data_IF_755380238747
#
_entry.id   IF_755380238747
#
_cell.length_a   1.000
_cell.length_b   1.000
_cell.length_c   1.000
_cell.angle_alpha   90.00
_cell.angle_beta   90.00
_cell.angle_gamma   90.00
#
_symmetry.space_group_name_H-M   'P 1'
#
loop_
_entity.id
_entity.type
_entity.pdbx_description
1 polymer ?
#
# COMPACT_ATOMS: atom_id res chain seq x y z
N UNK A 1 11.42 -29.51 -3.88
CA UNK A 1 10.54 -27.94 -4.24
C UNK A 1 9.54 -28.30 -3.90
N UNK A 2 8.57 -27.64 -2.74
CA UNK A 2 7.16 -27.89 -2.62
C UNK A 2 6.59 -26.53 -3.05
N UNK A 3 7.13 -26.01 -3.29
CA UNK A 3 6.72 -24.32 -3.84
C UNK A 3 6.35 -24.93 -5.32
N UNK A 4 5.05 -24.39 -5.47
CA UNK A 4 4.47 -25.12 -6.88
C UNK A 4 3.24 -25.82 -6.93
N UNK A 5 3.78 -26.75 -5.66
CA UNK A 5 2.51 -28.17 -5.31
C UNK A 5 1.35 -27.40 -5.01
N UNK A 6 0.11 -28.25 -5.14
CA UNK A 6 -1.08 -28.03 -4.85
C UNK A 6 -0.97 -28.57 -3.99
N UNK A 7 -2.46 -27.50 -2.70
CA UNK A 7 -1.63 -27.83 -1.42
C UNK A 7 -2.35 -29.62 -0.78
N UNK A 8 -3.46 -30.08 -1.52
CA UNK A 8 -3.64 -31.53 -1.36
C UNK A 8 -2.39 -32.60 -1.38
N UNK A 9 -1.50 -32.24 -2.23
CA UNK A 9 0.21 -32.83 -2.13
C UNK A 9 0.87 -32.87 -1.26
N UNK A 10 0.78 -31.46 -0.52
CA UNK A 10 1.57 -30.72 0.51
C UNK A 10 1.41 -31.60 1.66
N UNK A 11 -0.23 -31.38 1.97
CA UNK A 11 -1.08 -31.67 3.04
C UNK A 11 -0.84 -33.12 3.55
N UNK A 12 -0.33 -34.45 2.52
CA UNK A 12 -0.10 -35.37 2.96
C UNK A 12 1.40 -35.35 3.85
N UNK A 13 2.21 -34.30 3.84
CA UNK A 13 3.69 -34.57 4.44
C UNK A 13 3.61 -34.04 5.70
N UNK A 14 2.43 -33.36 5.95
CA UNK A 14 2.04 -32.51 7.42
C UNK A 14 0.81 -34.28 8.54
N UNK A 15 1.66 -33.80 9.51
CA UNK A 15 1.48 -35.02 10.68
C UNK A 15 0.16 -34.03 11.45
N UNK A 16 -0.62 -35.33 12.02
CA UNK A 16 -1.89 -34.58 13.05
C UNK A 16 -1.00 -33.32 14.22
N UNK A 17 -0.08 -34.24 14.67
CA UNK A 17 0.71 -33.19 15.38
C UNK A 17 0.52 -31.67 15.11
N UNK A 18 1.32 -31.38 14.18
CA UNK A 18 1.51 -30.12 13.02
C UNK A 18 0.34 -29.36 13.10
N UNK A 19 -0.68 -29.67 12.78
CA UNK A 19 -1.99 -29.54 12.69
C UNK A 19 -2.32 -28.77 14.17
N UNK A 20 -2.14 -29.57 14.86
CA UNK A 20 -2.52 -29.09 16.42
C UNK A 20 -1.54 -27.73 16.66
N UNK A 21 -0.18 -28.32 16.06
CA UNK A 21 0.83 -27.15 16.93
C UNK A 21 0.14 -25.93 15.88
N UNK A 22 -0.11 -25.64 14.87
CA UNK A 22 -0.60 -24.86 13.61
C UNK A 22 -1.65 -24.07 14.48
N UNK A 23 -2.55 -24.90 15.02
CA UNK A 23 -3.78 -24.48 15.43
C UNK A 23 -3.72 -23.49 16.88
N UNK A 24 -2.70 -24.57 17.76
CA UNK A 24 -2.24 -23.81 18.85
C UNK A 24 -1.83 -22.18 18.30
N UNK A 25 -0.70 -21.93 17.59
CA UNK A 25 -0.24 -21.00 17.14
C UNK A 25 -1.70 -19.51 16.88
N UNK A 26 -2.64 -20.56 15.78
CA UNK A 26 -3.58 -19.16 15.84
C UNK A 26 -4.81 -18.88 16.69
N UNK A 27 -4.33 -19.22 18.14
CA UNK A 27 -5.19 -18.77 19.53
C UNK A 27 -3.96 -17.96 20.02
N UNK A 28 -3.21 -18.08 20.05
CA UNK A 28 -1.83 -17.40 20.43
C UNK A 28 -1.23 -16.11 19.71
N UNK A 29 -1.78 -15.87 18.51
CA UNK A 29 -1.49 -14.92 17.48
C UNK A 29 -2.95 -14.07 17.72
N UNK A 30 -2.41 -12.68 18.14
CA UNK A 30 -3.40 -11.59 18.21
C UNK A 30 -4.21 -11.45 17.02
N UNK A 31 -5.85 -10.96 16.81
CA UNK A 31 -6.27 -11.33 15.42
C UNK A 31 -5.75 -9.18 15.44
N UNK A 32 -4.67 -9.07 14.65
CA UNK A 32 -3.85 -7.73 14.19
C UNK A 32 -4.85 -7.26 13.17
N UNK A 33 -5.40 -7.63 12.46
CA UNK A 33 -5.52 -6.92 11.39
C UNK A 33 -6.78 -7.46 10.96
N UNK A 34 -8.07 -6.50 10.20
CA UNK A 34 -8.81 -6.50 9.64
C UNK A 34 -8.21 -7.56 8.10
N UNK A 35 -8.58 -8.07 7.55
CA UNK A 35 -8.56 -8.07 5.78
C UNK A 35 -8.94 -6.85 5.29
N UNK A 36 -8.20 -6.79 4.66
CA UNK A 36 -8.35 -5.89 3.40
C UNK A 36 -8.79 -6.55 2.10
N UNK A 37 -10.35 -5.68 2.02
CA UNK A 37 -11.00 -6.44 0.77
C UNK A 37 -10.41 -6.38 -0.62
N UNK A 38 -10.63 -7.39 -1.17
CA UNK A 38 -10.27 -7.48 -3.05
C UNK A 38 -10.35 -6.56 -3.49
N UNK A 39 -11.33 -5.70 -3.27
CA UNK A 39 -12.44 -5.18 -4.21
C UNK A 39 -11.43 -3.57 -3.89
N UNK A 40 -10.96 -3.24 -2.31
CA UNK A 40 -10.06 -2.24 -1.97
C UNK A 40 -8.87 -2.31 -2.91
N UNK A 41 -8.10 -2.98 -2.83
CA UNK A 41 -6.99 -3.58 -3.46
C UNK A 41 -6.78 -3.25 -4.93
N UNK A 42 -7.92 -3.74 -5.72
CA UNK A 42 -8.64 -3.43 -6.77
C UNK A 42 -8.60 -1.47 -7.42
N UNK A 43 -9.14 -1.60 -6.10
CA UNK A 43 -9.50 0.06 -6.34
C UNK A 43 -7.98 1.04 -6.59
N UNK A 44 -7.22 0.60 -5.41
CA UNK A 44 -5.77 1.27 -5.56
C UNK A 44 -4.94 0.96 -6.55
N UNK A 45 -5.52 -0.10 -7.31
CA UNK A 45 -4.67 -0.80 -8.58
C UNK A 45 -4.96 0.28 -9.62
N UNK A 46 -6.46 0.51 -9.84
CA UNK A 46 -6.64 1.27 -10.84
C UNK A 46 -6.63 2.62 -10.63
N UNK A 47 -6.24 3.43 -9.74
CA UNK A 47 -5.77 4.64 -9.25
C UNK A 47 -4.15 4.62 -9.98
N UNK A 48 -3.66 4.01 -9.60
CA UNK A 48 -1.75 3.68 -10.10
C UNK A 48 -1.65 3.36 -11.46
N UNK A 49 -2.93 2.74 -11.56
CA UNK A 49 -3.08 2.33 -13.55
C UNK A 49 -3.50 3.64 -14.38
N UNK A 50 -4.11 4.55 -13.31
CA UNK A 50 -4.57 5.75 -13.70
C UNK A 50 -3.84 7.04 -13.51
N UNK A 51 -3.05 6.87 -13.03
CA UNK A 51 -2.14 7.56 -12.57
C UNK A 51 -0.52 7.66 -13.73
N UNK A 52 -0.17 6.30 -14.15
CA UNK A 52 0.84 6.50 -15.32
C UNK A 52 0.17 6.38 -16.29
N UNK A 53 -0.90 6.38 -16.81
CA UNK A 53 -1.68 6.67 -18.03
C UNK A 53 -1.87 8.19 -18.08
N UNK A 54 -1.68 9.09 -16.77
CA UNK A 54 -1.87 10.53 -16.88
C UNK A 54 0.02 11.03 -17.24
N UNK A 55 1.06 10.25 -16.98
CA UNK A 55 2.23 10.56 -16.71
C UNK A 55 2.73 10.03 -18.84
N UNK A 56 1.86 9.67 -19.28
CA UNK A 56 2.44 9.58 -20.80
C UNK A 56 1.93 10.67 -21.91
N UNK A 57 0.93 11.14 -21.39
CA UNK A 57 0.35 12.21 -22.10
C UNK A 57 1.10 13.60 -21.11
N UNK A 58 1.48 13.56 -20.38
CA UNK A 58 1.82 15.01 -19.41
C UNK A 58 2.78 15.12 -19.57
N UNK A 59 3.10 16.82 -20.33
CA UNK A 59 4.29 17.78 -20.34
C UNK A 59 5.15 18.43 -18.67
N UNK A 60 5.24 16.75 -17.94
CA UNK A 60 5.88 17.39 -16.67
C UNK A 60 7.23 17.08 -16.47
N UNK A 61 8.34 17.59 -15.77
CA UNK A 61 9.91 17.73 -15.50
C UNK A 61 9.98 16.41 -15.67
N UNK A 62 11.09 16.14 -16.03
CA UNK A 62 11.67 14.52 -15.47
C UNK A 62 12.10 13.77 -14.38
N UNK A 63 12.42 15.43 -13.52
CA UNK A 63 12.36 14.59 -11.68
C UNK A 63 10.92 14.27 -11.04
N UNK A 64 10.03 14.86 -11.95
CA UNK A 64 8.74 14.64 -11.09
C UNK A 64 8.42 13.89 -12.16
N UNK A 65 7.98 13.22 -13.55
CA UNK A 65 8.79 11.89 -13.56
C UNK A 65 9.03 10.74 -12.81
N UNK A 66 10.46 10.59 -12.31
CA UNK A 66 10.91 9.81 -11.65
C UNK A 66 10.43 9.30 -10.42
N UNK A 67 10.21 10.95 -10.42
CA UNK A 67 9.28 11.01 -8.36
C UNK A 67 7.86 10.41 -8.28
N UNK A 68 7.19 9.96 -9.75
CA UNK A 68 5.63 9.45 -9.75
C UNK A 68 5.84 7.97 -10.11
N UNK A 69 7.07 7.71 -10.49
CA UNK A 69 7.37 6.46 -11.43
C UNK A 69 7.51 5.51 -9.68
N UNK A 70 8.34 6.22 -9.24
CA UNK A 70 9.25 5.33 -7.84
C UNK A 70 7.63 5.35 -6.94
N UNK A 71 6.92 6.36 -6.68
CA UNK A 71 5.74 6.31 -6.09
C UNK A 71 4.62 4.75 -6.26
N UNK A 72 4.38 4.92 -7.64
CA UNK A 72 3.59 3.86 -8.76
C UNK A 72 4.46 2.59 -7.94
N UNK A 73 5.90 2.36 -8.16
CA UNK A 73 6.59 1.12 -7.68
C UNK A 73 6.11 0.67 -6.49
N UNK A 74 6.23 1.77 -5.70
CA UNK A 74 6.20 1.69 -4.17
C UNK A 74 5.16 1.09 -3.70
N UNK A 75 3.73 1.71 -4.48
CA UNK A 75 2.42 1.01 -3.86
C UNK A 75 2.27 -0.73 -4.81
N UNK A 76 2.75 -0.93 -5.87
CA UNK A 76 2.56 -2.19 -6.64
C UNK A 76 3.34 -3.04 -5.44
N UNK A 77 4.56 -2.54 -5.74
CA UNK A 77 5.22 -3.63 -4.25
C UNK A 77 4.31 -4.09 -2.97
N UNK A 78 3.38 -2.65 -2.49
CA UNK A 78 3.21 -2.97 -1.61
C UNK A 78 1.27 -4.14 -1.82
N UNK A 79 1.35 -3.92 -2.96
CA UNK A 79 0.20 -4.87 -3.11
C UNK A 79 0.40 -6.39 -3.60
N UNK A 80 1.72 -6.22 -4.09
CA UNK A 80 2.15 -7.52 -4.34
C UNK A 80 2.69 -8.45 -2.65
N UNK A 81 3.22 -7.51 -2.48
CA UNK A 81 3.03 -7.97 -0.49
C UNK A 81 2.41 -8.47 0.26
N UNK A 82 1.21 -7.94 0.02
CA UNK A 82 -0.33 -8.06 0.84
C UNK A 82 -0.86 -9.49 1.10
N UNK A 83 -0.50 -10.11 0.68
CA UNK A 83 -0.85 -11.60 0.46
C UNK A 83 0.03 -12.45 1.53
N UNK A 84 1.35 -12.05 2.07
CA UNK A 84 2.28 -12.08 2.48
C UNK A 84 2.27 -11.85 3.79
N UNK A 85 2.72 -10.38 3.96
CA UNK A 85 2.99 -9.18 4.94
C UNK A 85 2.15 -8.78 5.38
N UNK A 86 0.36 -8.98 5.02
CA UNK A 86 -0.42 -8.41 5.13
C UNK A 86 -0.68 -6.59 5.14
N UNK A 87 -1.52 -6.14 6.06
CA UNK A 87 -1.46 -4.46 6.11
C UNK A 87 -0.89 -3.90 6.01
N UNK A 88 0.32 -4.38 6.84
CA UNK A 88 1.38 -4.13 7.06
C UNK A 88 2.92 -3.73 5.94
N UNK A 89 2.45 -4.44 4.94
CA UNK A 89 2.89 -4.02 3.34
C UNK A 89 2.69 -2.73 3.09
N UNK A 90 1.28 -2.20 2.97
CA UNK A 90 0.65 -1.01 2.85
C UNK A 90 0.82 -0.08 3.27
N UNK A 91 1.43 -0.05 5.26
CA UNK A 91 1.74 0.74 5.93
C UNK A 91 3.10 1.23 5.90
N UNK A 92 3.63 0.68 5.47
CA UNK A 92 5.24 0.85 5.37
C UNK A 92 5.62 1.39 4.03
N UNK A 93 4.73 1.13 2.97
CA UNK A 93 4.37 2.20 1.85
C UNK A 93 4.17 3.19 1.66
N UNK A 94 2.76 3.39 2.81
CA UNK A 94 2.03 4.62 3.28
C UNK A 94 3.64 5.38 4.43
N UNK A 95 3.94 5.32 4.85
CA UNK A 95 5.13 5.59 5.73
C UNK A 95 5.96 6.42 4.79
N UNK A 96 6.65 5.05 4.50
CA UNK A 96 7.69 5.80 3.32
C UNK A 96 7.27 6.33 1.91
N UNK A 97 6.26 6.54 1.59
CA UNK A 97 5.54 6.99 0.61
C UNK A 97 5.45 8.85 1.01
N UNK A 98 4.69 8.85 1.84
CA UNK A 98 4.35 10.17 2.36
C UNK A 98 5.39 11.14 3.27
N UNK A 99 6.80 10.40 3.55
CA UNK A 99 7.52 10.63 4.17
C UNK A 99 8.82 11.28 2.95
N UNK A 100 8.21 10.95 1.78
CA UNK A 100 9.14 11.25 0.44
C UNK A 100 8.30 12.75 0.08
N UNK A 101 7.27 12.40 0.09
CA UNK A 101 6.25 13.86 -0.80
C UNK A 101 6.57 14.81 0.61
N UNK A 102 6.78 14.85 1.78
CA UNK A 102 6.89 15.84 2.41
C UNK A 102 8.18 16.28 2.24
N UNK A 103 9.30 15.71 1.72
CA UNK A 103 10.94 16.71 1.67
C UNK A 103 10.86 17.14 -0.36
N UNK A 104 9.88 16.52 -0.51
CA UNK A 104 10.01 17.13 -2.17
C UNK A 104 8.75 17.99 -2.42
N UNK A 105 8.03 18.18 -1.46
CA UNK A 105 7.29 19.33 -1.54
C UNK A 105 7.11 20.68 -2.32
N UNK A 106 8.11 21.34 -2.08
CA UNK A 106 7.91 22.60 -3.58
C UNK A 106 8.23 22.22 -4.60
N UNK A 107 8.55 20.91 -4.98
CA UNK A 107 8.40 20.56 -6.72
C UNK A 107 7.28 19.99 -6.69
N UNK A 108 6.17 19.41 -5.89
CA UNK A 108 5.11 19.13 -5.99
C UNK A 108 3.83 20.54 -5.93
N UNK A 109 4.31 21.34 -4.91
CA UNK A 109 3.53 22.78 -5.36
C UNK A 109 3.93 23.52 -7.00
N UNK A 110 4.92 23.50 -7.33
CA UNK A 110 5.40 24.20 -8.55
C UNK A 110 4.37 23.50 -9.70
N UNK A 111 4.04 22.51 -9.53
CA UNK A 111 3.19 21.37 -10.30
C UNK A 111 2.06 21.01 -9.93
N UNK A 112 1.66 21.18 -9.19
CA UNK A 112 0.17 21.21 -8.42
C UNK A 112 -0.83 21.17 -9.63
N UNK A 113 -0.90 21.67 -10.15
CA UNK A 113 -1.78 22.12 -11.41
C UNK A 113 -1.57 20.89 -12.84
N UNK A 114 -0.95 20.18 -12.10
CA UNK A 114 -1.08 19.05 -13.46
C UNK A 114 -1.73 17.62 -12.71
N UNK A 115 -2.45 17.08 -13.90
CA UNK A 115 -3.43 15.75 -13.64
C UNK A 115 -2.65 14.95 -12.96
N UNK A 116 -1.29 14.40 -13.20
CA UNK A 116 -0.24 13.65 -12.43
C UNK A 116 -0.20 13.05 -11.07
N UNK A 117 -0.13 15.17 -10.66
CA UNK A 117 0.29 15.22 -9.29
C UNK A 117 -1.30 15.15 -8.63
N UNK A 118 -2.33 15.33 -8.47
CA UNK A 118 -3.49 14.91 -7.96
C UNK A 118 -4.28 13.62 -7.90
N UNK A 119 -3.94 13.38 -9.19
CA UNK A 119 -3.50 11.55 -9.21
C UNK A 119 -2.66 10.83 -8.24
N UNK A 120 -1.79 11.42 -7.84
CA UNK A 120 -0.68 10.84 -7.14
C UNK A 120 -1.42 10.85 -5.39
N UNK A 121 -1.83 12.03 -5.34
CA UNK A 121 -2.57 12.31 -3.89
C UNK A 121 -3.90 11.17 -3.85
N UNK A 122 -4.65 11.80 -4.38
CA UNK A 122 -5.65 10.35 -4.48
C UNK A 122 -5.14 8.93 -4.61
N UNK A 123 -4.37 8.13 -5.32
CA UNK A 123 -3.38 7.01 -4.91
C UNK A 123 -2.90 6.63 -3.52
N UNK A 124 -2.41 7.40 -2.95
CA UNK A 124 -1.88 7.37 -1.75
C UNK A 124 -2.76 7.72 -0.67
N UNK A 125 -3.81 8.56 -0.74
CA UNK A 125 -5.09 9.23 -0.19
C UNK A 125 -5.74 7.61 0.22
N UNK A 126 -6.18 6.81 -0.71
CA UNK A 126 -6.87 5.48 -0.97
C UNK A 126 -5.78 4.39 -0.20
N UNK A 127 -5.13 4.62 -0.33
CA UNK A 127 -3.29 3.41 0.25
C UNK A 127 -3.70 3.52 1.84
N UNK A 128 -3.58 4.75 2.26
CA UNK A 128 -3.33 5.21 3.06
C UNK A 128 -4.89 4.61 4.31
N UNK A 129 -5.92 5.21 3.74
CA UNK A 129 -7.27 4.89 4.54
C UNK A 129 -7.15 3.48 4.52
N UNK A 130 -7.41 2.87 3.56
CA UNK A 130 -6.91 1.09 3.09
C UNK A 130 -6.05 0.70 4.74
N UNK A 131 -4.45 1.36 4.70
CA UNK A 131 -4.12 0.47 5.55
C UNK A 131 -4.69 0.96 7.27
N UNK A 132 -5.05 2.46 7.39
CA UNK A 132 -5.64 2.58 8.35
C UNK A 132 -6.76 1.53 9.14
N UNK A 133 -7.38 1.52 8.28
CA UNK A 133 -8.67 0.67 8.28
C UNK A 133 -8.44 -0.91 8.74
N UNK A 134 -7.72 -1.32 8.03
CA UNK A 134 -7.07 -2.89 8.37
C UNK A 134 -6.22 -2.53 9.79
N UNK A 135 -5.73 -2.06 9.63
CA UNK A 135 -4.65 -1.96 11.21
C UNK A 135 -5.11 -1.63 12.44
N UNK A 136 -6.18 -1.59 12.16
CA UNK A 136 -6.87 -0.94 13.77
C UNK A 136 -6.39 -0.40 15.11
N UNK A 137 -5.42 0.29 13.97
CA UNK A 137 -4.27 1.07 15.19
C UNK A 137 -4.16 2.17 15.72
N UNK A 138 -5.00 2.70 16.74
CA UNK A 138 -5.70 3.99 17.07
C UNK A 138 -4.47 4.90 17.29
N UNK A 139 -3.48 4.74 17.61
CA UNK A 139 -1.76 5.67 17.64
C UNK A 139 -1.66 6.32 16.06
N UNK A 140 -1.75 5.23 15.10
CA UNK A 140 -0.87 5.69 13.95
C UNK A 140 -2.69 6.34 12.81
N UNK A 141 -3.75 6.54 13.28
CA UNK A 141 -4.93 7.18 12.60
C UNK A 141 -4.36 8.58 12.70
N UNK A 142 -4.25 9.24 14.19
CA UNK A 142 -3.59 10.88 14.52
C UNK A 142 -2.27 10.95 13.38
N UNK A 143 -1.27 10.08 13.01
CA UNK A 143 -0.59 10.18 12.65
C UNK A 143 -0.92 10.44 10.70
N UNK A 144 -1.33 9.13 10.54
CA UNK A 144 -1.96 9.27 8.73
C UNK A 144 -2.76 10.72 8.83
N UNK A 145 -3.59 10.81 9.81
CA UNK A 145 -4.99 12.04 9.42
C UNK A 145 -3.58 13.42 9.41
N UNK A 146 -2.90 13.39 10.22
CA UNK A 146 -1.95 14.81 10.57
C UNK A 146 -0.88 15.01 8.73
N UNK A 147 -0.55 13.71 8.63
CA UNK A 147 0.49 13.67 7.50
C UNK A 147 -0.42 14.20 5.78
N UNK A 148 -2.11 13.15 6.32
CA UNK A 148 -2.79 13.59 5.19
C UNK A 148 -3.21 15.44 5.30
N UNK A 149 -3.60 15.59 5.96
CA UNK A 149 -3.96 17.07 6.44
C UNK A 149 -2.76 17.96 6.04
N UNK A 150 -1.56 17.82 6.22
CA UNK A 150 -0.55 18.40 5.84
C UNK A 150 -0.48 18.25 3.95
N UNK A 151 -0.93 17.13 3.41
CA UNK A 151 -0.68 17.46 1.92
C UNK A 151 -1.80 17.36 1.28
N UNK A 152 -2.80 17.35 1.78
CA UNK A 152 -4.12 17.94 1.19
C UNK A 152 -3.85 19.77 1.33
N UNK A 153 -3.22 20.15 2.05
CA UNK A 153 -2.91 21.75 1.85
C UNK A 153 -1.92 21.72 0.78
N UNK A 154 -0.79 21.13 0.47
CA UNK A 154 0.24 21.36 -0.72
C UNK A 154 -0.23 20.76 -2.01
N UNK A 155 -0.83 19.46 -2.12
CA UNK A 155 -1.55 18.82 -3.54
C UNK A 155 -2.56 19.10 -3.52
#
# INVERSE_FOLDING_TARGET
MLLGGAWNQVKQYLLRETFVALAFCTEIIPDEESNISEEALAEISNLVADLRSSMEDANISPRLHELIDHHISLIERAIAEYPIAGAKALREAARTGLGELIEVREVLKEEKDTPSVNKLGTAWKRVNETADIALKAEKLSQLGQKAWAFLEDIL
#
